data_IF_450579768781
#
_entry.id   IF_450579768781
#
_cell.length_a   1.000
_cell.length_b   1.000
_cell.length_c   1.000
_cell.angle_alpha   90.00
_cell.angle_beta   90.00
_cell.angle_gamma   90.00
#
_symmetry.space_group_name_H-M   'P 1'
#
loop_
_entity.id
_entity.type
_entity.pdbx_description
1 polymer ?
#
# COMPACT_ATOMS: atom_id res chain seq x y z
N UNK A 1 6.89 -26.61 0.63
CA UNK A 1 6.62 -26.78 1.57
C UNK A 1 6.38 -25.64 2.39
N UNK A 2 5.50 -25.98 3.59
CA UNK A 2 4.72 -24.78 4.20
C UNK A 2 5.84 -24.25 5.40
N UNK A 3 5.68 -22.72 5.25
CA UNK A 3 6.27 -22.29 5.83
C UNK A 3 5.64 -22.15 7.61
N UNK A 4 6.25 -22.00 8.75
CA UNK A 4 5.56 -21.93 9.80
C UNK A 4 5.17 -20.68 10.03
N UNK A 5 3.68 -20.49 10.97
CA UNK A 5 3.13 -19.68 11.50
C UNK A 5 3.70 -19.59 12.27
N UNK A 6 3.77 -18.41 12.63
CA UNK A 6 4.62 -17.58 14.20
C UNK A 6 3.24 -16.60 15.14
N UNK A 7 3.06 -16.68 15.98
CA UNK A 7 2.43 -15.99 16.68
C UNK A 7 3.03 -14.53 17.05
N UNK A 8 2.24 -13.62 16.30
CA UNK A 8 2.58 -12.15 17.01
C UNK A 8 1.76 -11.67 17.87
N UNK A 9 2.39 -11.43 18.90
CA UNK A 9 1.77 -10.55 20.04
C UNK A 9 2.07 -9.13 19.84
N UNK A 10 0.71 -8.23 20.33
CA UNK A 10 1.53 -7.11 20.59
C UNK A 10 0.35 -5.87 20.77
N UNK A 11 0.53 -5.16 21.53
CA UNK A 11 -0.19 -4.23 21.85
C UNK A 11 -0.95 -3.24 21.28
N UNK A 12 -2.08 -3.04 21.18
CA UNK A 12 -3.08 -2.17 20.21
C UNK A 12 -4.04 -1.36 21.09
N UNK A 13 -4.25 -0.38 20.36
CA UNK A 13 -5.63 0.31 21.11
C UNK A 13 -6.61 -0.47 21.19
N UNK A 14 -7.68 0.04 22.53
CA UNK A 14 -8.64 -1.33 22.70
C UNK A 14 -9.79 -0.92 21.68
N UNK A 15 -10.28 0.40 21.41
CA UNK A 15 -11.08 1.06 20.95
C UNK A 15 -11.13 0.09 19.61
N UNK A 16 -9.87 0.87 18.93
CA UNK A 16 -9.64 0.18 17.70
C UNK A 16 -9.62 -1.09 17.16
N UNK A 17 -8.96 -2.12 18.01
CA UNK A 17 -8.97 -3.35 17.62
C UNK A 17 -10.32 -3.97 17.68
N UNK A 18 -11.36 -3.11 18.67
CA UNK A 18 -12.69 -3.71 18.52
C UNK A 18 -13.75 -2.94 17.32
N UNK A 19 -13.21 -2.25 17.14
CA UNK A 19 -14.03 -1.71 16.08
C UNK A 19 -13.67 -2.30 14.69
N UNK A 20 -12.25 -2.85 14.43
CA UNK A 20 -11.43 -3.72 13.48
C UNK A 20 -12.46 -4.81 13.35
N UNK A 21 -12.37 -5.29 14.40
CA UNK A 21 -12.88 -6.65 14.60
C UNK A 21 -14.42 -6.62 14.19
N UNK A 22 -15.24 -5.53 14.48
CA UNK A 22 -16.62 -5.53 13.94
C UNK A 22 -16.36 -5.38 12.41
N UNK A 23 -15.53 -4.58 11.96
CA UNK A 23 -15.67 -4.18 10.38
C UNK A 23 -14.96 -5.65 9.57
N UNK A 24 -14.51 -6.30 10.30
CA UNK A 24 -13.92 -7.60 9.87
C UNK A 24 -15.35 -8.79 9.74
N UNK A 25 -16.13 -8.32 10.56
CA UNK A 25 -16.77 -9.76 10.46
C UNK A 25 -18.27 -9.13 9.52
N UNK A 26 -18.29 -7.58 9.76
CA UNK A 26 -19.11 -6.86 8.23
C UNK A 26 -19.01 -7.51 7.21
N UNK A 27 -17.61 -7.77 6.60
CA UNK A 27 -16.89 -7.84 5.48
C UNK A 27 -16.80 -9.43 5.08
N UNK A 28 -16.60 -10.11 6.39
CA UNK A 28 -16.20 -11.63 6.50
C UNK A 28 -14.85 -12.22 5.97
N UNK A 29 -13.93 -10.97 6.32
CA UNK A 29 -12.80 -10.79 6.33
C UNK A 29 -11.94 -11.31 7.98
N UNK A 30 -11.10 -12.33 7.95
CA UNK A 30 -10.47 -12.59 9.00
C UNK A 30 -9.37 -11.29 9.26
N UNK A 31 -9.49 -11.35 10.56
CA UNK A 31 -8.80 -10.22 11.01
C UNK A 31 -6.91 -10.23 11.05
N UNK A 32 -6.65 -11.75 11.18
CA UNK A 32 -5.15 -11.99 10.73
C UNK A 32 -4.73 -12.44 9.28
N UNK A 33 -5.65 -12.36 8.33
CA UNK A 33 -5.30 -11.97 7.19
C UNK A 33 -5.33 -10.49 6.87
N UNK A 34 -5.46 -9.62 7.26
CA UNK A 34 -5.81 -8.21 6.83
C UNK A 34 -4.18 -7.94 7.50
N UNK A 35 -3.88 -8.49 8.74
CA UNK A 35 -2.61 -7.99 9.61
C UNK A 35 -1.59 -8.79 8.82
N UNK A 36 -1.32 -9.47 8.47
CA UNK A 36 -0.52 -10.77 7.36
C UNK A 36 -0.27 -10.14 5.53
N UNK A 37 -1.16 -9.41 4.83
CA UNK A 37 -1.67 -9.30 3.95
C UNK A 37 -0.73 -7.38 4.08
N UNK A 38 -1.29 -6.68 5.12
CA UNK A 38 -0.13 -5.69 5.36
C UNK A 38 1.03 -5.49 5.63
N UNK A 39 1.54 -6.65 6.48
CA UNK A 39 3.25 -6.94 6.79
C UNK A 39 3.68 -7.21 5.35
N UNK A 40 2.95 -8.27 4.46
CA UNK A 40 3.38 -8.53 3.20
C UNK A 40 3.78 -7.02 2.02
N UNK A 41 2.86 -6.08 2.37
CA UNK A 41 2.73 -4.82 1.34
C UNK A 41 4.38 -3.90 1.96
N UNK A 42 4.05 -3.98 3.58
CA UNK A 42 5.72 -3.23 4.11
C UNK A 42 6.64 -3.95 3.52
N UNK A 43 6.60 -5.02 3.89
CA UNK A 43 7.89 -5.60 3.06
C UNK A 43 8.54 -5.12 1.81
N UNK A 44 7.75 -5.82 1.27
CA UNK A 44 7.70 -5.44 -0.56
C UNK A 44 6.53 -4.51 -1.08
N UNK A 45 6.47 -3.64 -1.01
CA UNK A 45 5.49 -2.21 -1.42
C UNK A 45 5.41 -2.61 -3.21
N UNK A 46 3.67 -3.07 -3.41
CA UNK A 46 3.72 -2.86 -5.16
C UNK A 46 2.65 -1.65 -4.93
N UNK A 47 2.52 -1.34 -6.11
CA UNK A 47 1.23 -0.50 -6.32
C UNK A 47 0.98 -0.62 -8.56
N UNK A 48 0.10 -0.21 -8.73
CA UNK A 48 -0.71 -0.45 -10.02
C UNK A 48 -0.33 0.76 -11.19
N UNK A 49 0.10 0.95 -12.01
CA UNK A 49 0.24 1.67 -13.17
C UNK A 49 -0.92 2.20 -13.86
N UNK A 50 -0.76 3.41 -13.71
CA UNK A 50 -1.92 4.52 -14.12
C UNK A 50 -1.89 4.48 -15.65
N UNK A 51 -1.32 3.52 -16.56
CA UNK A 51 -1.17 3.69 -18.03
C UNK A 51 -1.82 1.94 -18.58
N UNK A 52 -1.09 1.27 -18.21
CA UNK A 52 -1.33 0.28 -18.31
C UNK A 52 -2.30 -1.19 -17.56
N UNK A 53 -2.53 -0.58 -16.12
CA UNK A 53 -2.89 -1.08 -15.43
C UNK A 53 -2.38 -2.01 -14.26
N UNK A 54 -0.85 -2.67 -14.61
CA UNK A 54 -0.17 -3.84 -14.48
C UNK A 54 0.55 -3.49 -12.68
N UNK A 55 0.60 -4.39 -12.35
CA UNK A 55 1.03 -4.37 -10.70
C UNK A 55 2.84 -4.62 -10.67
N UNK A 56 3.57 -3.89 -10.25
CA UNK A 56 4.96 -3.59 -10.65
C UNK A 56 5.22 -3.55 -8.69
N UNK A 57 6.22 -4.18 -8.42
CA UNK A 57 6.98 -3.65 -6.77
C UNK A 57 7.75 -2.21 -6.80
N UNK A 58 7.45 -1.37 -6.15
CA UNK A 58 8.33 0.42 -5.69
C UNK A 58 9.37 -0.13 -5.41
N UNK A 59 9.73 -1.07 -5.15
CA UNK A 59 11.74 -1.09 -4.58
C UNK A 59 12.23 -1.82 -5.87
N UNK A 60 13.37 -0.80 -6.46
CA UNK A 60 14.08 -0.98 -7.57
C UNK A 60 13.59 -0.74 -8.78
N UNK A 61 12.19 0.23 -9.14
CA UNK A 61 11.95 0.90 -10.01
C UNK A 61 12.84 1.70 -10.64
N UNK A 62 12.53 2.33 -11.61
CA UNK A 62 13.03 3.72 -11.75
C UNK A 62 12.34 4.72 -11.52
N UNK A 63 13.04 6.00 -10.79
CA UNK A 63 12.62 7.03 -10.83
C UNK A 63 12.44 8.43 -12.07
N UNK A 64 11.33 8.80 -12.10
CA UNK A 64 11.49 9.65 -13.39
C UNK A 64 12.40 11.07 -12.79
N UNK A 65 12.92 11.60 -13.58
CA UNK A 65 13.75 12.83 -13.76
C UNK A 65 13.21 13.78 -13.26
N UNK A 66 12.25 13.98 -14.07
CA UNK A 66 11.24 15.23 -14.09
C UNK A 66 10.14 15.25 -12.79
N UNK A 67 9.35 14.34 -12.48
CA UNK A 67 8.53 14.06 -11.92
C UNK A 67 8.82 13.78 -10.22
N UNK A 68 10.11 13.12 -10.09
CA UNK A 68 9.67 12.09 -8.87
C UNK A 68 9.30 11.00 -8.41
N UNK A 69 8.26 10.86 -9.75
CA UNK A 69 7.50 9.45 -9.80
C UNK A 69 8.12 8.41 -9.83
N UNK A 70 7.90 7.37 -9.69
CA UNK A 70 8.07 5.49 -10.12
C UNK A 70 7.76 5.46 -11.59
N UNK A 71 8.41 5.29 -12.27
CA UNK A 71 7.74 5.12 -13.72
C UNK A 71 7.40 2.98 -13.54
N UNK A 72 6.91 2.99 -14.28
CA UNK A 72 6.18 1.67 -14.54
C UNK A 72 7.07 0.92 -15.75
N UNK A 73 7.56 -0.09 -15.07
CA UNK A 73 9.04 -0.82 -15.81
C UNK A 73 8.17 -1.70 -17.02
N UNK A 74 7.28 -1.47 -17.19
CA UNK A 74 6.38 -2.61 -18.14
C UNK A 74 6.08 -1.05 -19.37
N UNK A 75 5.79 -0.01 -19.05
CA UNK A 75 4.98 0.86 -20.09
C UNK A 75 5.62 2.18 -19.91
N UNK A 76 6.50 2.38 -19.18
CA UNK A 76 7.40 3.89 -18.71
C UNK A 76 6.76 4.89 -18.23
N UNK A 77 5.49 4.62 -17.84
CA UNK A 77 4.39 5.52 -17.69
C UNK A 77 5.16 6.44 -16.26
N UNK A 78 4.53 7.26 -16.23
CA UNK A 78 5.18 8.05 -14.57
C UNK A 78 4.20 9.23 -14.85
N UNK A 79 4.05 10.07 -13.60
CA UNK A 79 3.19 11.68 -13.39
C UNK A 79 3.07 12.51 -14.67
N UNK A 80 3.93 12.42 -15.29
CA UNK A 80 4.19 13.51 -16.77
C UNK A 80 3.68 13.31 -17.36
N UNK A 81 2.41 11.97 -17.49
CA UNK A 81 1.88 12.28 -18.28
C UNK A 81 0.14 12.31 -17.97
N UNK A 82 -0.04 12.52 -16.87
CA UNK A 82 -1.42 12.53 -16.24
C UNK A 82 -1.80 14.37 -16.34
N UNK A 83 -2.84 14.57 -16.27
CA UNK A 83 -3.15 15.70 -16.03
C UNK A 83 -3.27 16.33 -14.80
N UNK A 84 -3.49 17.77 -14.85
CA UNK A 84 -2.77 18.31 -13.41
C UNK A 84 -3.99 17.82 -12.31
N UNK A 85 -5.43 18.00 -12.45
CA UNK A 85 -6.00 17.02 -11.74
C UNK A 85 -5.96 15.81 -10.97
N UNK A 86 -6.05 14.80 -11.76
CA UNK A 86 -5.64 13.47 -11.62
C UNK A 86 -4.15 13.38 -10.93
N UNK A 87 -2.85 14.72 -11.58
CA UNK A 87 -1.77 13.85 -10.75
C UNK A 87 -1.57 14.55 -9.34
N UNK A 88 -3.03 15.41 -8.80
CA UNK A 88 -2.97 16.02 -7.47
C UNK A 88 -3.30 14.75 -6.60
N UNK A 89 -5.06 14.06 -7.41
CA UNK A 89 -5.52 13.28 -6.79
C UNK A 89 -4.84 11.84 -6.41
N UNK A 90 -3.78 11.49 -7.05
CA UNK A 90 -2.66 10.74 -7.03
C UNK A 90 -1.91 11.25 -5.99
N UNK A 91 -0.93 12.06 -6.00
CA UNK A 91 -0.18 12.97 -5.06
C UNK A 91 -1.19 12.89 -3.57
N UNK A 92 -2.53 12.75 -3.38
CA UNK A 92 -3.08 12.62 -2.02
C UNK A 92 -3.31 11.15 -1.20
N UNK A 93 -3.18 10.64 -2.52
CA UNK A 93 -3.62 9.12 -1.99
C UNK A 93 -2.09 8.49 -1.46
N UNK A 94 -0.97 9.32 -2.07
CA UNK A 94 0.45 8.32 -2.06
C UNK A 94 0.76 8.86 -0.64
N UNK A 95 0.08 10.01 -0.27
CA UNK A 95 0.48 10.70 1.01
C UNK A 95 -0.45 9.63 1.78
N UNK A 96 -1.26 8.99 1.97
CA UNK A 96 -1.89 7.92 2.65
C UNK A 96 -1.38 6.66 3.27
N UNK A 97 -0.33 6.29 1.84
CA UNK A 97 0.29 4.94 1.58
C UNK A 97 1.45 5.26 1.96
N UNK A 98 2.16 6.62 2.12
CA UNK A 98 3.44 6.83 2.37
C UNK A 98 3.50 6.81 4.40
N UNK A 99 1.91 7.63 4.80
CA UNK A 99 1.86 7.76 6.36
C UNK A 99 2.13 6.09 6.95
N UNK A 100 1.22 5.68 5.96
CA UNK A 100 0.91 4.35 6.51
C UNK A 100 2.55 3.35 6.62
N UNK A 101 2.95 3.42 5.67
CA UNK A 101 4.04 2.75 5.73
C UNK A 101 5.60 3.10 6.66
N UNK A 102 5.23 4.55 7.01
CA UNK A 102 6.24 5.09 7.75
C UNK A 102 5.53 5.22 9.26
N UNK A 103 4.36 4.71 9.75
CA UNK A 103 4.01 4.89 10.70
C UNK A 103 3.61 6.05 11.00
N UNK A 104 3.21 7.08 10.48
CA UNK A 104 3.07 8.26 10.99
C UNK A 104 1.35 8.55 11.14
N UNK A 105 0.74 7.23 11.60
CA UNK A 105 -0.73 7.56 12.03
C UNK A 105 -1.43 7.62 12.92
N UNK A 106 -2.23 8.85 12.97
CA UNK A 106 -2.43 9.46 14.29
C UNK A 106 -4.10 8.62 15.24
#
# INVERSE_FOLDING_TARGET
MNDPKEKLTTTIDKEILERAKRKCEEKHIPLAGIIENFLRYFVNPWVYCFGCGERFYVEGSELCAKCGWIKCPKCGICRCGLDEKTAVAVFHMRRVYEDLLVGRVK
#
